data_IF_148884133121
#
_entry.id   IF_148884133121
#
_cell.length_a   1.000
_cell.length_b   1.000
_cell.length_c   1.000
_cell.angle_alpha   90.00
_cell.angle_beta   90.00
_cell.angle_gamma   90.00
#
_symmetry.space_group_name_H-M   'P 1'
#
loop_
_entity.id
_entity.type
_entity.pdbx_description
1 polymer ?
#
# COMPACT_ATOMS: atom_id res chain seq x y z
N UNK A 1 -12.02 -14.76 3.71
CA UNK A 1 -11.35 -13.82 2.40
C UNK A 1 -12.24 -12.29 3.36
N UNK A 2 -11.24 -11.87 3.30
CA UNK A 2 -11.88 -10.58 3.80
C UNK A 2 -11.11 -9.71 2.41
N UNK A 3 -11.98 -8.21 1.92
CA UNK A 3 -11.21 -7.20 1.11
C UNK A 3 -10.42 -6.65 1.60
N UNK A 4 -9.06 -6.43 1.42
CA UNK A 4 -7.81 -5.27 1.89
C UNK A 4 -7.98 -4.19 0.51
N UNK A 5 -8.14 -2.72 0.81
CA UNK A 5 -7.81 -1.93 -0.29
C UNK A 5 -6.04 -1.14 0.09
N UNK A 6 -5.77 -1.04 -0.98
CA UNK A 6 -4.24 -0.25 -0.89
C UNK A 6 -4.73 0.79 -1.78
N UNK A 7 -4.52 2.25 -0.66
CA UNK A 7 -4.83 3.45 -1.44
C UNK A 7 -3.18 4.09 -1.36
N UNK A 8 -2.61 4.19 -2.49
CA UNK A 8 -1.29 4.54 -2.80
C UNK A 8 -1.63 6.69 -2.99
N UNK A 9 -1.00 7.09 -1.77
CA UNK A 9 -1.11 8.66 -2.39
C UNK A 9 -0.06 8.97 -3.05
N UNK A 10 0.05 8.78 -4.06
CA UNK A 10 1.16 9.34 -4.76
C UNK A 10 0.29 10.98 -5.44
N UNK A 11 -0.23 11.38 -4.85
CA UNK A 11 -1.10 13.14 -5.72
C UNK A 11 -1.68 12.59 -6.09
N UNK A 12 -1.39 11.53 -7.49
CA UNK A 12 -2.93 11.01 -8.16
C UNK A 12 -3.83 10.57 -7.67
N UNK A 13 -5.09 11.25 -7.58
CA UNK A 13 -6.56 11.33 -7.10
C UNK A 13 -6.92 9.69 -8.34
N UNK A 14 -6.03 8.95 -8.64
CA UNK A 14 -6.37 7.59 -9.48
C UNK A 14 -6.93 6.40 -7.94
N UNK A 15 -8.13 6.40 -7.90
CA UNK A 15 -8.17 5.41 -7.41
C UNK A 15 -8.56 4.11 -7.68
N UNK A 16 -7.16 3.52 -7.88
CA UNK A 16 -6.91 2.14 -7.97
C UNK A 16 -7.00 1.72 -6.80
N UNK A 17 -8.14 1.41 -6.29
CA UNK A 17 -8.81 0.36 -5.47
C UNK A 17 -8.41 -1.07 -5.61
N UNK A 18 -7.72 -1.09 -5.48
CA UNK A 18 -7.41 -3.10 -6.06
C UNK A 18 -7.73 -3.68 -4.95
N UNK A 19 -8.59 -3.80 -4.79
CA UNK A 19 -9.53 -4.48 -3.71
C UNK A 19 -9.13 -6.27 -3.62
N UNK A 20 -7.90 -6.04 -3.08
CA UNK A 20 -7.57 -7.86 -3.07
C UNK A 20 -8.37 -8.49 -1.86
N UNK A 21 -8.21 -9.99 -1.93
CA UNK A 21 -8.56 -10.48 -1.05
C UNK A 21 -7.83 -11.19 -0.11
N UNK A 22 -7.62 -11.41 1.04
CA UNK A 22 -6.53 -11.89 1.73
C UNK A 22 -7.42 -12.78 2.95
N UNK A 23 -6.57 -13.63 3.39
CA UNK A 23 -7.53 -14.24 4.44
C UNK A 23 -6.82 -13.73 6.20
N UNK A 24 -6.02 -13.39 5.72
CA UNK A 24 -5.44 -12.19 7.00
C UNK A 24 -4.77 -10.89 6.81
N UNK A 25 -5.00 -10.17 7.59
CA UNK A 25 -4.17 -8.98 7.84
C UNK A 25 -2.61 -9.00 7.45
N UNK A 26 -1.55 -10.25 8.24
CA UNK A 26 -0.99 -10.34 7.71
C UNK A 26 -0.31 -11.13 6.64
N UNK A 27 -1.07 -11.51 5.64
CA UNK A 27 -1.14 -11.68 4.14
C UNK A 27 -1.12 -10.03 3.24
N UNK A 28 -2.10 -9.09 3.71
CA UNK A 28 -2.12 -7.79 3.42
C UNK A 28 -1.25 -6.81 3.55
N UNK A 29 -0.42 -6.89 5.09
CA UNK A 29 1.07 -6.30 5.12
C UNK A 29 2.22 -6.84 3.93
N UNK A 30 2.08 -7.94 3.71
CA UNK A 30 3.31 -8.54 3.02
C UNK A 30 2.84 -8.08 2.15
N UNK A 31 1.93 -8.21 1.37
CA UNK A 31 1.95 -7.97 0.02
C UNK A 31 1.93 -6.81 -0.19
N UNK A 32 1.51 -5.70 1.03
CA UNK A 32 1.71 -4.31 0.99
C UNK A 32 3.33 -3.78 0.99
N UNK A 33 3.96 -4.69 1.33
CA UNK A 33 5.45 -4.64 1.41
C UNK A 33 6.59 -5.02 -0.01
N UNK A 34 5.85 -6.20 -0.79
CA UNK A 34 5.94 -5.92 -1.65
C UNK A 34 6.05 -5.27 -2.94
N UNK A 35 4.97 -5.00 -2.93
CA UNK A 35 4.42 -3.38 -3.74
C UNK A 35 5.36 -2.13 -3.10
N UNK A 36 6.10 -2.25 -1.97
CA UNK A 36 6.57 -1.15 -1.70
C UNK A 36 7.85 -1.36 -2.18
N UNK A 37 8.54 -2.60 -2.02
CA UNK A 37 9.46 -3.30 -3.18
C UNK A 37 9.85 -2.97 -4.58
N UNK A 38 8.79 -3.06 -4.55
CA UNK A 38 8.36 -3.23 -6.56
C UNK A 38 8.70 -1.57 -6.64
N UNK A 39 7.81 -0.26 -6.38
CA UNK A 39 7.81 0.75 -6.46
C UNK A 39 8.98 1.23 -6.27
N UNK A 40 9.91 1.01 -5.43
CA UNK A 40 11.30 1.12 -4.96
C UNK A 40 12.26 0.67 -6.00
N UNK A 41 12.11 -0.57 -6.51
CA UNK A 41 12.74 -1.55 -7.84
C UNK A 41 12.82 -0.58 -9.25
N UNK A 42 11.57 -0.62 -9.69
CA UNK A 42 10.90 0.32 -10.61
C UNK A 42 10.78 1.57 -10.86
N UNK A 43 11.43 2.44 -10.13
CA UNK A 43 11.81 3.96 -10.24
C UNK A 43 11.06 5.05 -10.61
N UNK A 44 9.78 4.79 -9.84
CA UNK A 44 8.24 6.06 -9.68
C UNK A 44 9.43 6.92 -8.58
N UNK A 45 9.99 7.82 -8.84
CA UNK A 45 11.40 7.82 -8.29
C UNK A 45 10.78 9.78 -7.66
N UNK A 46 10.09 9.70 -8.04
CA UNK A 46 10.23 11.30 -7.87
C UNK A 46 8.97 11.75 -6.80
N UNK A 47 7.90 10.87 -6.18
CA UNK A 47 7.20 11.12 -5.02
C UNK A 47 8.12 10.65 -3.73
N UNK A 48 8.64 11.32 -3.24
CA UNK A 48 9.20 11.11 -2.13
C UNK A 48 8.39 10.94 -0.43
N UNK A 49 7.07 11.34 -1.47
CA UNK A 49 5.29 10.89 -0.07
C UNK A 49 5.12 9.76 -0.38
N UNK A 50 5.66 8.89 -1.27
CA UNK A 50 4.59 7.91 -1.87
C UNK A 50 4.83 6.41 -0.49
N UNK A 51 3.14 6.80 0.21
CA UNK A 51 3.05 5.90 1.11
C UNK A 51 1.63 4.82 0.10
N UNK A 52 1.37 3.71 1.12
CA UNK A 52 0.66 2.46 0.75
C UNK A 52 -0.13 2.22 2.17
N UNK A 53 -1.83 2.61 2.17
CA UNK A 53 -2.15 2.81 3.22
C UNK A 53 -3.17 1.30 3.10
N UNK A 54 -3.16 0.27 4.05
CA UNK A 54 -3.78 -0.89 3.59
C UNK A 54 -5.02 -1.03 4.39
N UNK A 55 -6.32 -0.61 3.87
CA UNK A 55 -7.36 -0.40 4.55
C UNK A 55 -8.49 -1.57 4.36
N UNK A 56 -8.80 -2.47 5.74
CA UNK A 56 -9.72 -3.45 5.02
C UNK A 56 -11.07 -2.86 4.77
N UNK A 57 -12.01 -4.00 4.91
CA UNK A 57 -12.97 -4.40 3.78
C UNK A 57 -14.27 -2.75 4.89
N UNK A 58 -13.92 -2.52 5.84
CA UNK A 58 -14.74 -1.61 6.96
C UNK A 58 -14.39 -0.10 6.80
N UNK A 59 -13.49 0.40 6.11
CA UNK A 59 -12.98 1.74 5.80
C UNK A 59 -11.40 1.27 7.09
N UNK A 60 -11.40 0.73 7.75
CA UNK A 60 -10.12 0.91 8.61
C UNK A 60 -8.96 0.62 8.42
N UNK A 61 -8.10 1.32 8.47
CA UNK A 61 -6.80 1.50 8.46
C UNK A 61 -6.36 0.46 9.08
N UNK A 62 -5.72 -0.66 8.70
CA UNK A 62 -4.98 -1.31 9.19
C UNK A 62 -3.16 -1.63 9.30
N UNK A 63 -2.44 -1.06 8.06
CA UNK A 63 -1.49 -0.79 8.04
C UNK A 63 -0.90 0.71 7.23
N UNK A 64 0.26 1.19 7.63
CA UNK A 64 0.70 1.95 5.91
C UNK A 64 2.55 2.06 6.50
N UNK A 65 2.70 1.52 4.91
CA UNK A 65 3.95 1.32 4.22
C UNK A 65 4.45 2.62 3.68
N UNK A 66 5.70 3.08 4.23
CA UNK A 66 6.23 4.05 3.38
C UNK A 66 7.12 3.73 1.75
N UNK A 67 6.71 3.73 1.01
CA UNK A 67 8.07 3.39 -0.36
C UNK A 67 8.99 4.21 0.05
N UNK A 68 9.19 5.23 -0.19
CA UNK A 68 10.42 6.13 -0.14
C UNK A 68 11.29 6.84 1.53
N UNK A 69 10.44 6.81 2.47
CA UNK A 69 11.59 6.89 3.56
C UNK A 69 12.02 5.90 4.03
N UNK A 70 13.51 6.15 4.15
CA UNK A 70 14.33 5.60 4.58
C UNK A 70 14.16 5.47 6.09
N UNK A 71 14.21 4.73 7.00
CA UNK A 71 14.15 4.63 8.64
C UNK A 71 15.48 5.09 9.03
N UNK A 72 15.00 6.41 9.69
CA UNK A 72 16.18 7.46 10.18
C UNK A 72 17.11 6.38 11.39
#
# INVERSE_FOLDING_TARGET
MRKFFFDMKDGVPTRDRIGIEFNTNAEAISHCKEIAQDFRDNSLRDDKDLEILVVNENGREIHREFVHREPQ
#
